data_IF_813062127736
#
_entry.id   IF_813062127736
#
_cell.length_a   1.000
_cell.length_b   1.000
_cell.length_c   1.000
_cell.angle_alpha   90.00
_cell.angle_beta   90.00
_cell.angle_gamma   90.00
#
_symmetry.space_group_name_H-M   'P 1'
#
loop_
_entity.id
_entity.type
_entity.pdbx_description
1 polymer ?
#
# COMPACT_ATOMS: atom_id res chain seq x y z
N UNK A 1 -29.55 48.44 -65.07
CA UNK A 1 -29.59 48.99 -64.03
C UNK A 1 -28.66 48.31 -62.58
N UNK A 2 -28.31 48.99 -61.77
CA UNK A 2 -27.24 48.74 -60.85
C UNK A 2 -27.48 49.08 -59.27
N UNK A 3 -27.72 48.26 -58.18
CA UNK A 3 -26.98 48.87 -57.17
C UNK A 3 -26.70 47.10 -56.24
N UNK A 4 -25.04 47.29 -56.45
CA UNK A 4 -24.39 48.28 -55.56
C UNK A 4 -24.69 48.75 -53.96
N UNK A 5 -24.05 47.70 -53.35
CA UNK A 5 -23.51 48.42 -51.86
C UNK A 5 -23.06 46.66 -51.33
N UNK A 6 -22.53 46.29 -50.88
CA UNK A 6 -20.77 47.31 -50.22
C UNK A 6 -19.75 46.13 -49.91
N UNK A 7 -18.70 45.89 -50.58
CA UNK A 7 -17.23 45.22 -50.43
C UNK A 7 -16.92 45.83 -49.26
N UNK A 8 -16.72 45.05 -48.55
CA UNK A 8 -15.22 45.52 -47.61
C UNK A 8 -14.67 43.78 -47.03
N UNK A 9 -13.95 44.06 -48.09
CA UNK A 9 -12.34 43.06 -47.57
C UNK A 9 -11.75 43.85 -46.37
N UNK A 10 -11.09 43.44 -45.82
CA UNK A 10 -9.67 42.27 -45.42
C UNK A 10 -9.42 42.17 -44.38
N UNK A 11 -9.02 41.22 -43.36
CA UNK A 11 -7.62 40.68 -43.25
C UNK A 11 -7.48 39.62 -42.37
N UNK A 12 -7.51 38.27 -42.72
CA UNK A 12 -6.82 37.42 -41.94
C UNK A 12 -5.59 37.84 -40.83
N UNK A 13 -5.68 37.57 -39.55
CA UNK A 13 -4.56 37.70 -38.38
C UNK A 13 -4.74 35.84 -37.72
N UNK A 14 -4.05 35.07 -38.11
CA UNK A 14 -3.92 33.85 -37.05
C UNK A 14 -2.70 34.37 -36.79
N UNK A 15 -2.73 33.77 -35.26
CA UNK A 15 -1.64 33.89 -34.07
C UNK A 15 -1.58 33.41 -33.01
N UNK A 16 -0.87 32.21 -32.67
CA UNK A 16 -0.46 32.01 -31.20
C UNK A 16 -1.36 31.59 -30.08
N UNK A 17 -1.60 30.08 -29.97
CA UNK A 17 -1.62 29.92 -28.67
C UNK A 17 -0.10 29.83 -28.10
N UNK A 18 -0.13 30.77 -26.98
CA UNK A 18 1.12 30.59 -25.89
C UNK A 18 0.53 30.81 -24.52
N UNK A 19 0.03 30.24 -23.60
CA UNK A 19 -0.59 30.72 -22.34
C UNK A 19 0.53 29.29 -21.30
N UNK A 20 1.38 29.41 -21.31
CA UNK A 20 2.48 29.22 -20.32
C UNK A 20 2.89 30.55 -19.41
N UNK A 21 1.94 30.91 -18.37
CA UNK A 21 2.13 31.79 -17.55
C UNK A 21 3.08 31.62 -16.47
N UNK A 22 4.57 31.84 -16.72
CA UNK A 22 5.58 32.12 -15.64
C UNK A 22 5.10 33.56 -14.74
N UNK A 23 5.12 33.24 -13.64
CA UNK A 23 4.80 34.51 -12.72
C UNK A 23 5.51 34.04 -11.58
N UNK A 24 7.43 35.03 -11.36
CA UNK A 24 7.91 35.50 -10.32
C UNK A 24 7.80 35.09 -9.34
N UNK A 25 8.69 33.99 -8.48
CA UNK A 25 9.23 33.90 -7.30
C UNK A 25 9.46 34.47 -5.97
N UNK A 26 8.64 34.16 -5.22
CA UNK A 26 8.70 34.68 -3.91
C UNK A 26 10.18 33.89 -3.00
N UNK A 27 11.14 34.71 -2.94
CA UNK A 27 12.12 34.10 -1.92
C UNK A 27 11.46 33.80 -0.06
N UNK A 28 11.57 32.45 -0.33
CA UNK A 28 11.51 32.38 1.28
C UNK A 28 13.30 31.67 1.57
N UNK A 29 13.91 32.44 2.61
CA UNK A 29 15.34 32.16 2.75
C UNK A 29 15.22 31.07 3.52
N UNK A 30 14.75 29.75 3.62
CA UNK A 30 15.81 28.57 3.97
C UNK A 30 16.73 27.87 3.46
N UNK A 31 18.21 28.38 4.29
CA UNK A 31 19.16 27.73 3.46
C UNK A 31 19.30 25.69 4.17
N UNK A 32 18.43 25.48 2.94
CA UNK A 32 18.60 24.04 2.84
C UNK A 32 19.33 23.56 1.12
N UNK A 33 20.53 23.51 1.08
CA UNK A 33 21.13 23.53 -0.57
C UNK A 33 20.52 21.70 -0.71
N UNK A 34 19.80 21.68 -1.58
CA UNK A 34 19.29 20.33 -2.42
C UNK A 34 19.92 19.44 -2.18
N UNK A 35 20.32 18.70 -1.20
CA UNK A 35 20.91 16.97 -1.49
C UNK A 35 20.47 16.23 -2.81
N UNK A 36 21.51 16.72 -3.92
CA UNK A 36 21.16 15.98 -4.87
C UNK A 36 20.76 14.30 -4.37
N UNK A 37 19.43 14.40 -4.33
CA UNK A 37 19.17 12.79 -4.82
C UNK A 37 19.75 12.12 -5.48
N UNK A 38 20.71 11.55 -4.95
CA UNK A 38 21.39 9.87 -5.04
C UNK A 38 20.04 9.26 -6.13
N UNK A 39 20.39 9.06 -7.54
CA UNK A 39 19.20 8.53 -8.37
C UNK A 39 18.11 7.55 -7.60
N UNK A 40 17.14 7.70 -7.37
CA UNK A 40 16.09 7.29 -7.06
C UNK A 40 16.45 5.60 -7.91
N UNK A 41 16.57 4.81 -6.80
CA UNK A 41 16.14 3.67 -7.58
C UNK A 41 14.93 3.55 -8.58
N UNK A 42 15.02 2.86 -9.63
CA UNK A 42 13.67 3.21 -10.15
C UNK A 42 12.76 2.40 -9.36
N UNK A 43 11.41 3.31 -9.54
CA UNK A 43 9.99 3.29 -8.32
C UNK A 43 9.85 2.13 -8.74
N UNK A 44 9.64 1.11 -8.31
CA UNK A 44 9.30 -0.02 -7.89
C UNK A 44 8.06 -0.21 -8.52
N UNK A 45 7.34 -0.57 -9.49
CA UNK A 45 5.65 -0.83 -9.84
C UNK A 45 5.03 -0.81 -8.44
N UNK A 46 3.86 0.02 -8.47
CA UNK A 46 2.44 -0.49 -7.55
C UNK A 46 1.91 -1.28 -8.48
N UNK A 47 1.26 -2.35 -6.86
CA UNK A 47 0.98 -3.34 -7.98
C UNK A 47 -0.92 -3.34 -6.83
N UNK A 48 -1.45 -3.49 -7.25
CA UNK A 48 -2.98 -3.83 -6.91
C UNK A 48 -3.64 -5.04 -6.75
N UNK A 49 -3.53 -5.59 -6.18
CA UNK A 49 -4.05 -6.89 -6.10
C UNK A 49 -5.48 -7.40 -4.94
N UNK A 50 -6.37 -8.12 -5.46
CA UNK A 50 -7.91 -8.63 -4.98
C UNK A 50 -7.58 -10.17 -4.36
N UNK A 51 -7.79 -10.58 -2.98
CA UNK A 51 -7.60 -11.80 -2.55
C UNK A 51 -9.06 -12.55 -2.35
N UNK A 52 -8.78 -13.43 -3.62
CA UNK A 52 -9.77 -14.39 -3.59
C UNK A 52 -10.10 -15.40 -2.31
N UNK A 53 -8.83 -16.09 -1.91
CA UNK A 53 -8.81 -16.48 -0.59
C UNK A 53 -7.90 -15.93 0.24
N UNK A 54 -8.62 -15.88 1.76
CA UNK A 54 -8.14 -15.68 2.83
C UNK A 54 -7.87 -16.82 3.97
N UNK A 55 -7.45 -17.27 5.14
CA UNK A 55 -7.02 -17.97 5.76
C UNK A 55 -6.21 -17.44 7.27
N UNK A 56 -6.80 -17.71 8.54
CA UNK A 56 -5.45 -17.32 9.92
C UNK A 56 -5.35 -18.80 10.09
N UNK A 57 -3.81 -18.18 10.60
CA UNK A 57 -3.09 -18.96 11.00
C UNK A 57 -2.96 -19.07 12.33
N UNK A 58 -3.49 -20.43 13.36
CA UNK A 58 -3.43 -20.31 14.58
C UNK A 58 -2.28 -20.63 15.46
N UNK A 59 -2.05 -20.44 16.49
CA UNK A 59 -1.35 -20.56 17.02
C UNK A 59 -1.27 -21.79 17.80
N UNK A 60 0.21 -23.07 17.83
CA UNK A 60 -0.27 -24.42 18.18
C UNK A 60 -0.21 -23.84 19.56
N UNK A 61 -1.24 -24.34 20.43
CA UNK A 61 -1.81 -24.03 21.36
C UNK A 61 -0.82 -25.00 22.43
N UNK A 62 -0.14 -26.38 21.76
CA UNK A 62 1.08 -27.03 22.37
C UNK A 62 2.66 -26.72 22.24
N UNK A 63 2.58 -25.99 21.07
CA UNK A 63 3.58 -25.27 20.71
C UNK A 63 4.16 -23.44 21.49
N UNK A 64 3.20 -23.19 22.29
CA UNK A 64 3.46 -22.17 23.34
C UNK A 64 3.65 -20.89 21.98
N UNK A 65 4.50 -19.88 21.70
CA UNK A 65 5.04 -19.01 21.31
C UNK A 65 5.28 -19.39 19.76
N UNK A 66 5.24 -21.03 18.99
CA UNK A 66 5.26 -20.99 17.90
C UNK A 66 3.97 -20.57 17.00
N UNK A 67 4.58 -19.84 15.61
CA UNK A 67 3.15 -19.55 14.49
C UNK A 67 3.88 -19.34 13.84
N UNK A 68 3.18 -20.24 12.23
CA UNK A 68 3.59 -19.79 11.11
C UNK A 68 3.96 -18.72 10.30
N UNK A 69 4.95 -18.02 9.74
CA UNK A 69 4.62 -16.49 9.25
C UNK A 69 5.73 -15.99 8.71
N UNK A 70 6.06 -15.09 8.77
CA UNK A 70 7.04 -14.19 8.29
C UNK A 70 7.39 -12.70 9.27
N UNK A 71 8.75 -12.15 8.72
CA UNK A 71 9.36 -10.77 9.18
C UNK A 71 8.97 -10.48 8.82
N UNK A 72 8.26 -8.77 9.27
CA UNK A 72 7.81 -8.12 7.85
C UNK A 72 8.64 -6.82 7.98
N UNK A 73 9.60 -6.78 9.12
CA UNK A 73 10.67 -5.57 9.25
C UNK A 73 11.81 -5.99 9.69
N UNK A 74 12.75 -6.86 9.47
CA UNK A 74 13.99 -7.98 9.63
C UNK A 74 14.21 -7.52 11.04
N UNK A 75 13.10 -7.70 11.53
CA UNK A 75 13.91 -7.26 13.47
C UNK A 75 12.88 -8.47 14.62
N UNK A 76 14.20 -8.87 15.76
CA UNK A 76 13.24 -9.25 16.99
C UNK A 76 12.88 -8.46 17.93
N UNK A 77 11.70 -8.32 17.91
CA UNK A 77 10.99 -7.72 19.40
C UNK A 77 10.79 -8.78 20.48
N UNK A 78 11.20 -7.89 21.64
CA UNK A 78 10.78 -8.67 23.09
C UNK A 78 9.67 -8.35 23.77
N UNK A 79 9.18 -8.36 24.57
CA UNK A 79 8.23 -8.31 25.31
C UNK A 79 8.35 -6.76 26.15
N UNK A 80 7.42 -6.01 25.60
CA UNK A 80 7.77 -4.19 26.10
C UNK A 80 8.84 -3.76 25.08
N UNK A 81 9.18 -3.82 23.96
CA UNK A 81 9.71 -3.31 22.85
C UNK A 81 8.87 -2.37 22.31
N UNK A 82 9.18 -0.60 22.56
CA UNK A 82 8.57 0.05 22.31
C UNK A 82 7.83 -0.27 20.40
N UNK A 83 9.07 -0.18 19.55
CA UNK A 83 9.09 -0.57 18.44
C UNK A 83 8.24 -1.82 17.95
N UNK A 84 7.88 -2.79 18.50
CA UNK A 84 7.54 -4.12 18.69
C UNK A 84 5.97 -3.71 19.27
N UNK A 85 5.36 -2.78 19.54
CA UNK A 85 4.33 -2.22 19.79
C UNK A 85 4.22 -2.93 21.20
N UNK A 86 5.40 -3.46 21.68
CA UNK A 86 5.26 -3.92 23.43
C UNK A 86 4.96 -5.25 22.88
N UNK A 87 5.03 -5.69 21.91
CA UNK A 87 4.48 -7.70 22.00
C UNK A 87 5.58 -8.09 21.58
N UNK A 88 5.91 -9.28 22.15
CA UNK A 88 7.22 -10.23 21.65
C UNK A 88 7.09 -10.80 20.40
N UNK A 89 7.73 -11.30 19.28
CA UNK A 89 7.16 -11.72 18.86
C UNK A 89 7.62 -13.30 18.26
N UNK A 90 6.80 -13.95 17.61
CA UNK A 90 6.81 -15.28 17.60
C UNK A 90 7.96 -15.78 16.82
N UNK A 91 8.23 -17.02 16.90
CA UNK A 91 9.24 -17.92 16.27
C UNK A 91 8.81 -19.37 15.36
N UNK A 92 8.78 -19.53 14.06
CA UNK A 92 8.37 -20.36 13.32
C UNK A 92 8.41 -21.77 13.88
N UNK A 93 7.86 -22.81 13.63
CA UNK A 93 8.10 -23.94 13.72
C UNK A 93 9.67 -24.30 13.74
N UNK A 94 10.12 -24.16 12.53
CA UNK A 94 11.40 -24.40 11.81
C UNK A 94 12.60 -23.69 13.23
N UNK A 95 12.30 -22.80 13.75
CA UNK A 95 13.30 -21.66 15.01
C UNK A 95 13.54 -20.44 14.48
N UNK A 96 12.77 -19.94 12.99
CA UNK A 96 13.02 -18.84 12.46
C UNK A 96 12.31 -17.38 13.41
N UNK A 97 13.52 -16.53 13.81
CA UNK A 97 12.52 -15.52 15.32
C UNK A 97 11.76 -14.44 13.87
N UNK A 98 11.29 -13.67 15.26
CA UNK A 98 11.00 -12.38 13.95
C UNK A 98 9.48 -12.43 13.77
N UNK A 99 8.58 -13.42 13.74
CA UNK A 99 7.28 -13.93 13.17
C UNK A 99 6.36 -13.05 13.43
N UNK A 100 5.91 -11.90 13.15
CA UNK A 100 5.19 -10.61 13.18
C UNK A 100 3.50 -11.33 13.02
N UNK A 101 3.49 -12.50 13.48
CA UNK A 101 1.66 -12.76 13.75
C UNK A 101 0.88 -12.49 14.71
N UNK A 102 0.92 -11.07 15.41
CA UNK A 102 0.13 -10.85 16.57
C UNK A 102 -1.31 -10.75 16.62
N UNK A 103 -2.08 -10.70 15.26
CA UNK A 103 -3.35 -11.27 15.08
C UNK A 103 -3.59 -12.69 15.80
N UNK A 104 -2.89 -13.50 15.27
CA UNK A 104 -3.06 -15.10 16.14
C UNK A 104 -3.62 -15.74 17.71
N UNK A 105 -2.66 -14.52 17.96
CA UNK A 105 -3.28 -14.05 19.63
C UNK A 105 -4.75 -13.95 20.53
N UNK A 106 -5.22 -13.28 18.79
CA UNK A 106 -6.94 -13.05 19.02
C UNK A 106 -7.29 -14.06 18.35
N UNK A 107 -7.00 -15.02 18.11
CA UNK A 107 -7.64 -15.88 17.09
C UNK A 107 -8.71 -17.04 17.83
N UNK A 108 -8.09 -17.19 19.10
CA UNK A 108 -8.64 -18.10 20.45
C UNK A 108 -9.84 -17.85 20.59
N UNK A 109 -10.02 -16.58 20.95
CA UNK A 109 -11.03 -15.89 21.57
C UNK A 109 -11.94 -15.41 20.37
N UNK A 110 -11.72 -15.52 19.26
CA UNK A 110 -12.52 -15.01 18.11
C UNK A 110 -13.41 -16.17 18.30
N UNK A 111 -12.47 -17.46 17.67
CA UNK A 111 -12.85 -18.54 17.56
C UNK A 111 -14.09 -19.69 18.65
N UNK A 112 -13.72 -18.95 20.18
CA UNK A 112 -14.35 -18.84 21.04
C UNK A 112 -16.36 -18.32 20.74
N UNK A 113 -15.90 -17.24 20.06
CA UNK A 113 -17.08 -16.38 19.82
C UNK A 113 -17.95 -16.92 18.83
N UNK A 114 -17.28 -17.81 17.59
CA UNK A 114 -17.98 -18.29 16.56
C UNK A 114 -18.13 -19.33 16.06
N UNK A 115 -17.93 -19.83 17.39
CA UNK A 115 -17.74 -21.36 17.23
C UNK A 115 -16.48 -22.08 16.19
N UNK A 116 -15.55 -21.39 15.93
CA UNK A 116 -14.48 -21.60 14.95
C UNK A 116 -14.83 -21.48 13.45
N UNK A 117 -15.70 -21.17 13.58
CA UNK A 117 -16.30 -20.63 11.58
C UNK A 117 -16.08 -19.15 10.45
N UNK A 118 -14.39 -19.04 12.07
CA UNK A 118 -14.22 -17.05 11.12
C UNK A 118 -13.67 -17.81 9.95
N UNK A 119 -13.06 -18.70 9.55
CA UNK A 119 -12.53 -19.22 7.88
C UNK A 119 -13.15 -19.28 7.31
N UNK A 120 -14.53 -20.12 7.57
CA UNK A 120 -15.70 -20.18 6.94
C UNK A 120 -16.08 -18.88 6.86
N UNK A 121 -16.44 -18.33 7.76
CA UNK A 121 -17.47 -16.92 7.53
C UNK A 121 -16.77 -15.87 6.51
N UNK A 122 -15.69 -15.73 6.97
CA UNK A 122 -14.64 -14.71 5.41
C UNK A 122 -14.35 -15.37 4.32
N UNK A 123 -14.49 -16.02 3.99
CA UNK A 123 -14.40 -16.66 2.77
C UNK A 123 -15.75 -16.83 2.17
N UNK A 124 -16.68 -17.35 3.19
CA UNK A 124 -18.18 -17.04 2.29
C UNK A 124 -18.48 -15.76 2.07
N UNK A 125 -18.37 -14.58 2.45
CA UNK A 125 -18.40 -13.33 2.20
C UNK A 125 -17.16 -12.66 1.52
N UNK A 126 -16.36 -13.27 0.88
CA UNK A 126 -15.52 -12.89 0.01
C UNK A 126 -16.31 -13.54 -1.32
N UNK A 127 -16.65 -15.03 -1.27
CA UNK A 127 -17.44 -15.43 -2.38
C UNK A 127 -18.84 -15.36 -2.75
N UNK A 128 -19.42 -14.60 -1.75
CA UNK A 128 -20.78 -13.68 -2.20
C UNK A 128 -20.98 -12.28 -2.52
N UNK A 129 -19.56 -11.98 -2.81
CA UNK A 129 -18.97 -10.70 -3.05
C UNK A 129 -19.61 -9.42 -1.82
N UNK A 130 -19.90 -9.98 -0.70
CA UNK A 130 -19.87 -9.46 0.42
C UNK A 130 -18.61 -8.25 1.30
N UNK A 131 -17.57 -8.96 0.96
CA UNK A 131 -16.15 -8.72 1.73
C UNK A 131 -15.39 -8.83 0.21
N UNK A 132 -14.91 -7.30 0.56
CA UNK A 132 -13.57 -7.14 -0.64
C UNK A 132 -12.03 -6.91 -0.30
N UNK A 133 -11.37 -7.86 -0.41
CA UNK A 133 -10.01 -6.92 -0.01
C UNK A 133 -8.80 -6.91 -1.06
N UNK A 134 -8.79 -5.73 -1.26
CA UNK A 134 -7.80 -5.00 -2.32
C UNK A 134 -6.34 -4.69 -1.14
N UNK A 135 -5.34 -5.22 -1.74
CA UNK A 135 -4.07 -5.30 -1.10
C UNK A 135 -3.27 -4.21 -2.50
N UNK A 136 -2.63 -3.18 -1.86
CA UNK A 136 -1.62 -2.37 -2.66
C UNK A 136 -0.24 -2.55 -2.41
N UNK A 137 0.90 -3.11 -3.26
CA UNK A 137 1.97 -3.31 -2.59
C UNK A 137 2.90 -1.75 -3.70
N UNK A 138 3.70 -0.85 -2.85
CA UNK A 138 4.25 0.06 -3.74
C UNK A 138 6.04 -0.05 -3.45
N UNK A 139 6.85 -0.14 -4.85
CA UNK A 139 7.61 -0.41 -4.56
C UNK A 139 8.19 -1.54 -4.67
N UNK A 140 7.38 -2.79 -5.51
CA UNK A 140 7.48 -4.13 -5.62
C UNK A 140 8.64 -3.64 -7.39
N UNK A 141 9.97 -4.58 -6.88
CA UNK A 141 11.23 -4.83 -7.40
C UNK A 141 10.83 -6.42 -8.24
N UNK A 142 10.51 -7.28 -7.43
CA UNK A 142 10.06 -8.46 -8.31
C UNK A 142 8.33 -9.23 -8.11
N UNK A 143 7.26 -9.52 -8.74
CA UNK A 143 6.66 -10.03 -8.12
C UNK A 143 6.43 -11.19 -8.28
N UNK A 144 7.76 -12.14 -8.61
CA UNK A 144 7.86 -13.14 -7.76
C UNK A 144 7.90 -13.37 -6.01
N UNK A 145 9.16 -12.44 -5.54
CA UNK A 145 10.00 -12.41 -4.45
C UNK A 145 10.74 -11.18 -3.95
N UNK A 146 9.58 -10.50 -3.51
CA UNK A 146 9.35 -8.96 -2.74
C UNK A 146 9.85 -10.06 -1.59
#
# INVERSE_FOLDING_TARGET
MIPARMLRALVVVALAAAGCGDGASSADAGTDAPRPLAACDSPGTTRSMVLSTFGFVRPDAMRGNRVDGFDLDDRVSTAGDAEGCRHADFTSPDGITGIDNQLARLLPVVDMMTGGAVDGLVQAAVNNGQLLIAITLDGVDDTRND
#
